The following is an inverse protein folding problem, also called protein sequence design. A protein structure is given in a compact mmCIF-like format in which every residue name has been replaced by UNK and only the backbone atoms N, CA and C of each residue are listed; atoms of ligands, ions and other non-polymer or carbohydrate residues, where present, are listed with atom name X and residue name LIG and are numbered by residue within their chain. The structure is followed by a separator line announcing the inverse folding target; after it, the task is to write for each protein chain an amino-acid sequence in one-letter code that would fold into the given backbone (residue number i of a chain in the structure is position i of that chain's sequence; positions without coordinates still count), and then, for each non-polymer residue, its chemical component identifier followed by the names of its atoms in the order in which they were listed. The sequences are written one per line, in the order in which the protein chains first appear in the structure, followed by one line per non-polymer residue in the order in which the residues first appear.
data_IF_479692712297
#
_entry.id   IF_479692712297
#
_cell.length_a   1.000
_cell.length_b   1.000
_cell.length_c   1.000
_cell.angle_alpha   90.00
_cell.angle_beta   90.00
_cell.angle_gamma   90.00
#
_symmetry.space_group_name_H-M   'P 1'
#
loop_
_entity.id
_entity.type
_entity.pdbx_description
1 polymer ?
#
# COMPACT_ATOMS: atom_id res chain seq x y z
N UNK A 1 20.30 16.55 7.56
CA UNK A 1 19.26 15.00 7.07
C UNK A 1 18.08 15.88 5.90
N UNK A 2 17.29 17.25 6.26
CA UNK A 2 16.67 17.57 5.51
C UNK A 2 17.25 18.51 4.02
N UNK A 3 18.33 19.19 4.40
CA UNK A 3 19.61 19.35 2.91
C UNK A 3 18.96 18.29 2.33
N UNK A 4 20.17 17.50 2.83
CA UNK A 4 20.78 15.83 1.78
C UNK A 4 19.21 15.35 1.23
N UNK A 5 18.04 15.01 1.84
CA UNK A 5 16.97 14.67 1.04
C UNK A 5 16.36 15.49 -0.13
N UNK A 6 16.33 17.06 0.27
CA UNK A 6 15.99 18.00 -0.73
C UNK A 6 16.91 17.56 -1.70
N UNK A 7 18.28 17.39 -1.64
CA UNK A 7 19.53 17.42 -2.78
C UNK A 7 19.17 15.92 -3.51
N UNK A 8 18.62 15.11 -2.82
CA UNK A 8 18.61 13.22 -3.56
C UNK A 8 17.13 13.37 -4.21
N UNK A 9 15.88 14.28 -3.43
CA UNK A 9 15.39 14.69 -4.05
C UNK A 9 15.17 15.78 -5.48
N UNK A 10 16.30 16.59 -5.56
CA UNK A 10 16.55 17.60 -6.74
C UNK A 10 16.51 16.61 -8.17
N UNK A 11 18.11 15.94 -7.56
CA UNK A 11 19.04 15.35 -8.22
C UNK A 11 18.82 13.91 -9.57
N UNK A 12 17.74 13.01 -8.27
CA UNK A 12 17.33 11.92 -8.75
C UNK A 12 16.54 11.91 -9.89
N UNK A 13 16.97 12.34 -11.19
CA UNK A 13 16.44 12.66 -12.67
C UNK A 13 15.74 11.45 -13.59
N UNK A 14 16.33 10.34 -13.28
CA UNK A 14 16.02 9.26 -13.82
C UNK A 14 14.41 8.87 -13.59
N UNK A 15 13.92 9.02 -15.22
CA UNK A 15 12.07 8.69 -14.71
C UNK A 15 11.83 7.30 -14.22
N UNK A 16 11.10 7.52 -14.11
CA UNK A 16 10.30 6.37 -13.06
C UNK A 16 11.22 6.27 -12.04
N UNK A 17 12.27 6.01 -11.20
CA UNK A 17 13.11 5.85 -10.23
C UNK A 17 12.60 6.22 -8.67
N UNK A 18 12.21 5.47 -8.22
CA UNK A 18 11.64 5.43 -7.00
C UNK A 18 12.94 5.92 -5.45
N UNK A 19 12.74 7.46 -5.22
CA UNK A 19 13.32 7.73 -4.19
C UNK A 19 13.40 6.75 -2.95
N UNK A 20 14.05 5.73 -2.10
CA UNK A 20 13.56 5.46 -0.94
C UNK A 20 14.51 6.18 0.41
N UNK A 21 14.14 6.38 1.20
CA UNK A 21 15.35 7.33 2.30
C UNK A 21 15.57 6.27 3.66
N UNK A 22 16.89 5.85 3.85
CA UNK A 22 17.59 5.89 4.93
C UNK A 22 17.06 6.42 5.97
N UNK A 23 16.55 5.54 7.31
CA UNK A 23 16.59 6.72 8.48
C UNK A 23 17.13 5.36 9.28
N UNK A 24 18.09 6.31 10.29
CA UNK A 24 19.03 5.24 11.40
C UNK A 24 17.69 5.25 12.51
N UNK A 25 17.12 4.51 12.81
CA UNK A 25 16.28 4.56 13.90
C UNK A 25 16.34 5.00 15.55
N UNK A 26 17.74 4.38 16.04
CA UNK A 26 18.56 4.61 17.10
C UNK A 26 18.44 5.93 17.76
N UNK A 27 18.67 6.53 16.56
CA UNK A 27 19.20 8.53 16.44
C UNK A 27 17.79 9.21 15.93
N UNK A 28 17.22 8.89 15.33
CA UNK A 28 16.19 9.37 15.16
C UNK A 28 14.91 9.50 16.67
N UNK A 29 14.82 8.56 17.06
CA UNK A 29 13.93 7.74 18.05
C UNK A 29 14.52 8.79 19.39
N UNK A 30 16.04 8.73 19.84
CA UNK A 30 16.91 9.97 20.43
C UNK A 30 16.80 11.18 20.42
N UNK A 31 16.55 11.65 19.31
CA UNK A 31 16.18 13.26 18.75
C UNK A 31 14.63 13.25 19.07
N UNK A 32 13.85 12.78 19.30
CA UNK A 32 12.53 12.57 19.23
C UNK A 32 12.20 13.28 17.44
N UNK A 33 12.41 12.77 16.52
CA UNK A 33 12.42 13.10 14.88
C UNK A 33 11.81 12.54 14.16
N UNK A 34 11.23 11.54 14.49
CA UNK A 34 10.20 10.57 14.33
C UNK A 34 9.34 11.44 13.09
N UNK A 35 8.46 11.86 13.71
CA UNK A 35 7.36 12.67 13.13
C UNK A 35 7.90 13.21 11.70
N UNK A 36 8.75 14.73 12.53
CA UNK A 36 9.38 15.74 11.50
C UNK A 36 10.00 15.07 10.31
N UNK A 37 10.55 14.17 10.07
CA UNK A 37 11.10 13.26 9.05
C UNK A 37 10.29 12.67 8.47
N UNK A 38 8.96 11.83 8.57
CA UNK A 38 8.03 11.11 8.29
C UNK A 38 6.99 12.34 7.26
N UNK A 39 6.88 13.34 8.00
CA UNK A 39 5.90 14.66 6.91
C UNK A 39 6.89 14.90 5.96
N UNK A 40 7.65 15.31 6.79
CA UNK A 40 8.94 15.68 5.58
C UNK A 40 9.12 14.84 3.99
N UNK A 41 9.60 13.85 4.66
CA UNK A 41 9.63 12.54 3.29
C UNK A 41 8.48 12.66 2.55
N UNK A 42 7.60 12.55 2.83
CA UNK A 42 6.17 12.62 2.61
C UNK A 42 5.44 13.85 1.60
N UNK A 43 6.09 15.04 1.78
CA UNK A 43 6.21 16.09 0.66
C UNK A 43 6.88 16.16 -0.23
N UNK A 44 7.71 14.97 -0.14
CA UNK A 44 8.26 15.64 -1.81
C UNK A 44 8.07 14.05 -2.55
N UNK A 45 7.84 14.63 -3.89
CA UNK A 45 7.33 13.98 -4.77
C UNK A 45 7.93 12.69 -5.11
N UNK A 46 9.31 12.37 -5.38
CA UNK A 46 10.05 11.74 -5.78
C UNK A 46 10.16 10.61 -4.44
N UNK A 47 9.87 10.90 -3.09
CA UNK A 47 10.48 9.81 -2.05
C UNK A 47 9.08 8.99 -1.98
N UNK A 48 9.46 8.19 -2.50
CA UNK A 48 8.35 6.88 -2.16
C UNK A 48 8.11 5.69 -1.19
N UNK A 49 9.12 5.85 -0.05
CA UNK A 49 9.30 4.68 1.11
C UNK A 49 10.23 5.61 1.95
N UNK A 50 10.69 4.45 3.07
CA UNK A 50 11.47 4.36 3.89
C UNK A 50 12.29 3.17 4.30
N UNK A 51 13.61 3.28 4.44
CA UNK A 51 14.46 2.02 4.49
C UNK A 51 14.81 2.18 6.55
N UNK A 52 14.36 1.29 6.99
CA UNK A 52 14.91 1.76 8.39
C UNK A 52 16.04 0.72 8.87
N UNK A 53 17.08 1.68 9.64
CA UNK A 53 18.07 0.55 10.35
C UNK A 53 18.11 0.91 11.96
N UNK A 54 19.05 0.32 12.85
CA UNK A 54 18.71 -1.39 12.08
C UNK A 54 17.20 -1.63 12.70
N UNK A 55 17.49 -3.30 12.21
CA UNK A 55 15.63 -3.39 12.31
C UNK A 55 15.24 -4.00 14.18
N UNK A 56 16.49 -3.79 14.47
CA UNK A 56 15.80 -4.77 15.93
C UNK A 56 15.16 -3.61 17.05
N UNK A 57 15.17 -2.66 16.59
CA UNK A 57 14.94 -1.29 17.11
C UNK A 57 13.35 -1.06 16.66
N UNK A 58 13.18 -1.09 15.44
CA UNK A 58 11.86 -1.83 15.41
C UNK A 58 11.01 -2.92 15.74
N UNK A 59 12.17 -3.92 15.91
CA UNK A 59 11.18 -5.65 16.16
C UNK A 59 11.21 -5.23 17.81
N UNK A 60 12.01 -4.99 18.57
CA UNK A 60 12.14 -4.18 19.67
C UNK A 60 11.17 -3.36 20.67
N UNK A 61 10.86 -2.79 19.32
CA UNK A 61 9.51 -1.70 19.09
C UNK A 61 9.97 -0.53 20.62
N UNK A 62 11.33 -0.30 20.34
CA UNK A 62 12.50 0.67 21.37
C UNK A 62 11.42 2.16 21.08
N UNK A 63 11.68 2.48 22.48
CA UNK A 63 10.39 4.06 22.62
C UNK A 63 9.27 4.22 21.50
N UNK A 64 8.81 3.18 21.47
CA UNK A 64 7.45 2.57 20.78
C UNK A 64 7.64 3.20 19.52
N UNK A 65 8.89 2.97 18.89
CA UNK A 65 8.75 3.35 17.10
C UNK A 65 7.88 2.42 16.39
N UNK A 66 7.79 1.13 16.43
CA UNK A 66 7.15 0.07 16.11
C UNK A 66 5.68 0.86 16.17
N UNK A 67 4.90 0.83 16.92
CA UNK A 67 3.89 1.39 17.18
C UNK A 67 3.40 2.32 16.53
N UNK A 68 4.01 3.88 17.14
CA UNK A 68 4.08 5.06 15.90
C UNK A 68 4.16 5.13 14.65
N UNK A 69 4.94 4.17 14.08
CA UNK A 69 5.09 3.89 12.46
C UNK A 69 3.45 3.10 11.99
N UNK A 70 3.17 1.93 12.78
CA UNK A 70 2.11 1.45 12.71
C UNK A 70 0.26 2.00 12.68
N UNK A 71 0.48 2.97 13.95
CA UNK A 71 -0.71 3.73 14.63
C UNK A 71 -0.70 5.34 13.14
N UNK A 72 0.05 5.50 12.91
CA UNK A 72 0.18 7.29 12.69
C UNK A 72 0.69 7.22 10.71
N UNK A 73 2.15 6.29 10.97
CA UNK A 73 2.37 6.91 9.10
C UNK A 73 2.48 5.52 7.99
N UNK A 74 2.18 4.31 8.86
CA UNK A 74 2.40 3.33 8.19
C UNK A 74 0.65 2.30 8.43
N UNK A 75 -0.62 3.64 8.70
CA UNK A 75 -1.41 2.86 9.37
C UNK A 75 -2.18 1.93 8.40
N UNK A 76 -2.34 2.33 6.94
CA UNK A 76 -2.73 1.67 5.77
C UNK A 76 -2.07 0.84 4.93
N UNK A 77 -2.55 0.20 3.96
CA UNK A 77 -1.74 -1.06 3.11
C UNK A 77 -0.90 0.03 2.20
N UNK A 78 0.35 -0.16 1.63
CA UNK A 78 0.62 0.65 0.30
C UNK A 78 1.11 -0.17 -0.40
N UNK A 79 0.94 0.01 -1.93
CA UNK A 79 1.14 -0.88 -3.22
C UNK A 79 2.87 -0.24 -3.21
N UNK A 80 3.16 -1.45 -4.14
CA UNK A 80 4.51 -1.23 -4.61
C UNK A 80 4.43 -0.21 -5.70
N UNK A 81 4.99 0.92 -5.62
CA UNK A 81 4.79 2.03 -6.70
C UNK A 81 5.28 1.63 -8.08
N UNK A 82 4.61 1.60 -9.34
CA UNK A 82 5.01 1.64 -10.66
C UNK A 82 6.08 1.34 -11.03
N UNK A 83 6.85 0.78 -11.80
CA UNK A 83 8.11 0.86 -12.53
C UNK A 83 7.76 1.23 -14.10
N UNK A 84 7.30 2.61 -14.36
CA UNK A 84 6.86 2.67 -15.71
C UNK A 84 7.91 2.32 -16.64
N UNK A 85 8.60 2.17 -16.72
CA UNK A 85 10.11 2.71 -17.44
C UNK A 85 10.72 1.08 -17.53
N UNK A 86 9.85 0.13 -16.56
CA UNK A 86 10.65 -1.18 -16.94
C UNK A 86 9.45 -2.04 -18.02
N UNK A 87 8.30 -1.59 -17.46
CA UNK A 87 6.22 -2.04 -17.82
C UNK A 87 5.79 -0.67 -17.79
N UNK A 88 4.73 -0.38 -19.06
CA UNK A 88 3.96 0.58 -18.86
C UNK A 88 2.52 -0.40 -19.59
N UNK A 89 2.14 -1.19 -19.59
CA UNK A 89 0.96 -1.37 -19.39
C UNK A 89 0.31 -1.75 -17.91
N UNK A 90 -0.82 -1.48 -17.87
CA UNK A 90 -1.88 -2.32 -16.69
C UNK A 90 -1.90 -3.63 -16.97
N UNK A 91 -2.00 -4.48 -15.97
CA UNK A 91 -2.54 -5.73 -16.21
C UNK A 91 -3.95 -5.99 -16.62
N UNK A 92 -4.27 -7.09 -16.89
CA UNK A 92 -5.89 -7.41 -18.12
C UNK A 92 -6.66 -7.03 -16.52
N UNK A 93 -7.74 -6.29 -16.86
CA UNK A 93 -8.88 -6.12 -15.99
C UNK A 93 -9.45 -7.40 -15.04
N UNK A 94 -10.12 -7.72 -13.83
CA UNK A 94 -10.48 -8.60 -13.07
C UNK A 94 -12.11 -8.86 -13.94
N UNK A 95 -12.85 -9.83 -14.10
CA UNK A 95 -13.98 -10.28 -15.39
C UNK A 95 -14.84 -10.90 -14.05
N UNK A 96 -16.05 -10.93 -14.21
CA UNK A 96 -17.01 -11.66 -13.38
C UNK A 96 -17.02 -11.52 -11.79
N UNK A 97 -17.16 -10.17 -11.64
CA UNK A 97 -17.04 -9.98 -10.24
C UNK A 97 -18.63 -10.19 -9.43
N UNK A 98 -18.29 -10.75 -8.45
CA UNK A 98 -19.78 -11.43 -7.73
C UNK A 98 -19.44 -11.78 -6.74
N UNK A 99 -20.73 -11.88 -6.03
CA UNK A 99 -20.63 -12.18 -4.58
C UNK A 99 -21.29 -13.62 -4.47
N UNK A 100 -21.60 -14.50 -3.25
CA UNK A 100 -22.16 -15.73 -3.49
C UNK A 100 -22.17 -15.92 -2.02
N UNK A 101 -23.21 -16.35 -1.68
CA UNK A 101 -23.26 -17.04 -0.54
C UNK A 101 -22.77 -18.33 -0.16
N UNK A 102 -21.64 -18.52 1.07
CA UNK A 102 -21.10 -20.15 1.10
C UNK A 102 -20.96 -20.45 2.65
N UNK A 103 -20.76 -21.50 2.63
CA UNK A 103 -20.78 -21.99 3.99
C UNK A 103 -19.52 -21.94 5.00
N UNK A 104 -19.33 -20.71 4.33
CA UNK A 104 -18.49 -19.90 5.12
C UNK A 104 -18.48 -18.05 5.70
N UNK A 105 -19.37 -18.13 4.40
CA UNK A 105 -20.31 -16.81 4.85
C UNK A 105 -20.73 -15.76 2.76
N UNK A 106 -19.97 -14.72 2.87
CA UNK A 106 -20.19 -14.18 2.04
C UNK A 106 -18.90 -13.86 1.34
N UNK A 107 -18.95 -14.65 0.26
CA UNK A 107 -17.61 -14.46 -0.34
C UNK A 107 -17.35 -13.60 -1.80
N UNK A 108 -17.32 -12.87 -2.05
CA UNK A 108 -16.52 -12.31 -3.18
C UNK A 108 -15.75 -13.34 -4.41
N UNK A 109 -15.73 -13.46 -5.45
CA UNK A 109 -15.80 -14.06 -6.69
C UNK A 109 -15.15 -13.42 -7.59
N UNK A 110 -14.07 -13.29 -8.01
CA UNK A 110 -13.90 -12.96 -9.80
C UNK A 110 -12.75 -14.10 -10.26
N UNK A 111 -12.90 -12.92 -11.99
CA UNK A 111 -12.18 -13.85 -12.66
C UNK A 111 -10.83 -13.28 -13.82
N UNK A 112 -9.63 -14.18 -13.39
CA UNK A 112 -8.46 -13.07 -13.88
C UNK A 112 -7.47 -14.15 -14.49
N UNK A 113 -6.74 -13.93 -15.59
CA UNK A 113 -5.31 -14.74 -15.43
C UNK A 113 -4.36 -14.50 -14.82
N UNK A 114 -3.37 -15.13 -14.33
CA UNK A 114 -2.79 -14.49 -13.15
C UNK A 114 -0.92 -15.24 -13.93
N UNK A 115 -0.04 -14.22 -13.75
CA UNK A 115 1.30 -14.91 -13.79
C UNK A 115 2.45 -14.00 -12.91
N UNK A 116 3.58 -14.75 -12.49
CA UNK A 116 4.45 -14.34 -11.54
C UNK A 116 5.42 -13.60 -12.50
N UNK A 117 5.63 -13.66 -14.02
CA UNK A 117 6.37 -13.52 -14.85
C UNK A 117 6.27 -12.61 -15.71
N UNK A 118 4.86 -13.03 -16.25
CA UNK A 118 4.25 -12.37 -17.56
C UNK A 118 3.65 -10.75 -17.12
N UNK A 119 4.17 -9.87 -17.60
CA UNK A 119 3.73 -8.63 -16.70
C UNK A 119 2.24 -8.09 -17.02
N UNK A 120 2.07 -8.59 -18.15
CA UNK A 120 0.73 -8.30 -18.92
C UNK A 120 -0.67 -8.96 -18.42
N UNK A 121 -0.26 -10.23 -16.96
CA UNK A 121 -1.17 -10.71 -16.34
C UNK A 121 -0.93 -10.24 -14.84
N UNK A 122 -2.02 -10.22 -14.20
CA UNK A 122 -1.88 -10.27 -12.60
C UNK A 122 -1.29 -10.81 -11.84
N UNK A 123 -0.51 -10.41 -10.56
CA UNK A 123 0.41 -11.06 -9.85
C UNK A 123 -0.06 -11.27 -8.57
N UNK A 124 -1.15 -10.07 -8.44
CA UNK A 124 -2.03 -10.10 -7.19
C UNK A 124 -2.86 -9.39 -7.30
N UNK A 125 -4.29 -9.40 -6.51
CA UNK A 125 -5.34 -8.53 -6.39
C UNK A 125 -5.77 -7.81 -5.55
N UNK A 126 -5.84 -6.18 -5.31
CA UNK A 126 -6.16 -5.14 -4.54
C UNK A 126 -8.18 -5.26 -3.95
N UNK A 127 -8.34 -5.56 -3.21
CA UNK A 127 -9.91 -5.55 -3.37
C UNK A 127 -9.96 -4.08 -2.46
N UNK A 128 -10.92 -3.24 -3.03
CA UNK A 128 -10.79 -1.98 -1.73
C UNK A 128 -12.61 -1.87 -1.33
N UNK A 129 -13.13 -1.47 -0.60
CA UNK A 129 -14.20 -1.09 0.08
C UNK A 129 -14.55 0.14 -0.13
N UNK A 130 -15.62 0.59 -0.58
CA UNK A 130 -16.72 2.03 -0.51
C UNK A 130 -17.67 1.56 0.23
N UNK A 131 -18.07 3.31 1.11
CA UNK A 131 -20.16 3.37 1.18
C UNK A 131 -20.23 3.05 0.17
N UNK A 132 -21.77 3.02 -0.12
CA UNK A 132 -22.57 2.66 -1.03
C UNK A 132 -22.56 3.90 -2.44
N UNK A 133 -22.86 5.10 -1.16
CA UNK A 133 -23.05 5.99 -2.41
C UNK A 133 -21.87 6.68 -2.20
N UNK A 134 -20.78 6.33 -1.70
CA UNK A 134 -19.11 6.91 -1.87
C UNK A 134 -18.15 6.93 -3.50
N UNK A 135 -17.74 7.96 -4.11
CA UNK A 135 -16.88 8.03 -5.05
C UNK A 135 -16.11 7.42 -5.03
N UNK A 136 -15.98 6.11 -5.72
CA UNK A 136 -14.51 5.44 -5.89
C UNK A 136 -13.01 6.37 -6.10
N UNK A 137 -11.82 6.30 -4.92
CA UNK A 137 -10.57 6.86 -5.00
C UNK A 137 -10.01 5.69 -4.63
N UNK A 138 -9.34 5.00 -6.30
CA UNK A 138 -8.57 3.93 -5.70
C UNK A 138 -7.04 4.40 -5.46
N UNK A 139 -6.79 5.55 -5.40
CA UNK A 139 -5.63 6.28 -4.40
C UNK A 139 -5.67 6.46 -3.28
N UNK A 140 -6.80 6.43 -2.34
CA UNK A 140 -6.87 6.39 -0.69
C UNK A 140 -6.64 4.88 -0.10
N UNK A 141 -5.09 4.81 0.39
CA UNK A 141 -5.05 3.53 0.87
C UNK A 141 -6.36 2.97 1.93
N UNK A 142 -6.91 3.76 2.36
CA UNK A 142 -7.88 3.79 3.55
C UNK A 142 -9.13 2.78 3.25
N UNK A 143 -8.99 2.90 1.68
CA UNK A 143 -9.97 1.60 1.45
C UNK A 143 -9.69 0.32 0.56
N UNK A 144 -8.27 0.13 0.83
CA UNK A 144 -7.83 -1.21 0.59
C UNK A 144 -8.17 -2.35 2.23
N UNK A 145 -8.87 -3.15 1.90
CA UNK A 145 -9.47 -4.19 2.62
C UNK A 145 -8.63 -5.29 2.56
N UNK A 146 -7.87 -6.08 1.15
CA UNK A 146 -7.02 -7.08 1.18
C UNK A 146 -5.73 -6.67 -0.44
N UNK A 147 -5.09 -7.39 0.27
CA UNK A 147 -3.82 -7.47 -1.22
C UNK A 147 -3.70 -9.23 -1.48
N UNK A 148 -4.05 -9.65 -2.38
CA UNK A 148 -3.87 -11.50 -2.46
C UNK A 148 -3.78 -11.52 -3.77
N UNK A 149 -3.19 -12.96 -3.67
CA UNK A 149 -3.00 -14.11 -4.50
C UNK A 149 -4.53 -14.70 -5.11
N UNK A 150 -5.50 -15.08 -4.57
CA UNK A 150 -6.23 -15.46 -4.39
C UNK A 150 -7.15 -14.61 -5.20
N UNK A 151 -8.38 -15.76 -5.94
CA UNK A 151 -9.55 -14.84 -7.26
C UNK A 151 -10.81 -15.04 -5.95
N UNK A 152 -10.54 -14.86 -4.67
CA UNK A 152 -11.76 -14.69 -3.92
C UNK A 152 -11.46 -14.09 -2.57
N UNK A 153 -12.62 -14.14 -2.00
CA UNK A 153 -12.39 -13.12 -0.34
C UNK A 153 -13.62 -13.22 0.09
N UNK A 154 -13.31 -13.56 1.48
CA UNK A 154 -14.22 -14.04 2.49
C UNK A 154 -14.98 -12.29 3.04
N UNK A 155 -15.83 -12.08 2.69
CA UNK A 155 -16.13 -10.57 3.39
C UNK A 155 -16.48 -10.70 4.79
N UNK A 156 -15.85 -9.70 5.37
CA UNK A 156 -16.31 -9.07 6.63
C UNK A 156 -17.66 -9.81 7.22
N UNK A 157 -18.32 -10.35 8.49
CA UNK A 157 -19.43 -10.05 8.52
C UNK A 157 -19.92 -8.52 8.92
N UNK A 158 -20.55 -8.14 9.18
CA UNK A 158 -21.30 -6.72 9.46
C UNK A 158 -22.85 -6.52 9.90
N UNK A 159 -23.51 -7.51 10.31
CA UNK A 159 -25.01 -7.72 10.40
C UNK A 159 -25.73 -7.26 9.44
N UNK A 160 -25.58 -7.12 8.57
CA UNK A 160 -26.05 -6.50 6.96
C UNK A 160 -26.14 -4.79 7.41
N UNK A 161 -25.98 -4.20 8.17
CA UNK A 161 -26.60 -2.90 8.65
C UNK A 161 -25.71 -2.27 8.12
N UNK A 162 -24.46 -2.23 6.69
CA UNK A 162 -23.93 -1.50 5.81
C UNK A 162 -24.12 -2.03 4.56
N UNK A 163 -24.59 -0.57 3.74
CA UNK A 163 -24.12 -1.44 1.98
C UNK A 163 -23.17 -1.00 1.57
N UNK A 164 -22.06 -1.88 1.59
CA UNK A 164 -20.56 -1.82 0.48
C UNK A 164 -20.66 -1.86 -0.70
N UNK A 165 -19.38 -1.08 -1.51
CA UNK A 165 -19.56 -1.18 -3.10
C UNK A 165 -17.99 -1.72 -2.73
N UNK A 166 -17.73 -3.03 -3.12
CA UNK A 166 -16.37 -3.95 -3.86
C UNK A 166 -15.83 -3.21 -4.80
N UNK A 167 -14.58 -3.26 -5.05
CA UNK A 167 -13.81 -3.00 -6.14
C UNK A 167 -12.39 -3.86 -6.12
N UNK A 168 -12.21 -4.50 -7.41
CA UNK A 168 -11.29 -5.65 -7.66
C UNK A 168 -10.32 -5.06 -8.60
N UNK A 169 -9.10 -4.76 -8.42
CA UNK A 169 -8.12 -4.60 -9.22
C UNK A 169 -7.02 -5.35 -9.52
N UNK A 170 -6.32 -5.25 -10.27
CA UNK A 170 -5.32 -6.77 -11.09
C UNK A 170 -4.21 -5.57 -10.65
N UNK A 171 -2.92 -6.31 -10.49
CA UNK A 171 -1.88 -5.55 -10.28
C UNK A 171 -0.63 -6.55 -10.48
#
# INVERSE_FOLDING_TARGET
YITLIQWWNKNATREGTHLYIGQDVARTMKADQLTRKMLYERSLSKVKGNCFWPANEILWNNKGVADSLKRNYHRYPALIPAYTHLHNRAPQEVKKLKTEWTAQGYMLHWQAEQSKTNPELASYFVIYRFENKEPVNLDDPSKIVAVTRETNYLLPYDDGKHKYRYVVTAV
#
